data_IF_918241902843
#
_entry.id   IF_918241902843
#
_cell.length_a   1.000
_cell.length_b   1.000
_cell.length_c   1.000
_cell.angle_alpha   90.00
_cell.angle_beta   90.00
_cell.angle_gamma   90.00
#
_symmetry.space_group_name_H-M   'P 1'
#
loop_
_entity.id
_entity.type
_entity.pdbx_description
1 polymer ?
#
# COMPACT_ATOMS: atom_id res chain seq x y z
N UNK A 1 -31.40 2.57 8.04
CA UNK A 1 -30.92 3.75 6.94
C UNK A 1 -29.41 3.42 6.47
N UNK A 2 -28.89 3.28 5.38
CA UNK A 2 -27.87 3.88 4.89
C UNK A 2 -28.17 5.20 3.49
N UNK A 3 -27.42 5.79 4.21
CA UNK A 3 -27.59 7.01 2.74
C UNK A 3 -28.98 7.42 2.49
N UNK A 4 -29.96 7.18 3.24
CA UNK A 4 -31.62 7.50 3.26
C UNK A 4 -32.34 6.51 2.54
N UNK A 5 -31.13 5.17 2.21
CA UNK A 5 -31.87 4.23 1.92
C UNK A 5 -32.44 3.19 2.79
N UNK A 6 -33.76 2.62 3.03
CA UNK A 6 -34.15 1.60 4.21
C UNK A 6 -33.23 0.20 3.97
N UNK A 7 -32.64 -0.46 4.91
CA UNK A 7 -32.11 -1.42 5.17
C UNK A 7 -32.50 -2.83 6.34
N UNK A 8 -32.36 -3.53 5.43
CA UNK A 8 -32.84 -5.41 6.20
C UNK A 8 -31.83 -5.95 7.30
N UNK A 9 -31.66 -6.20 7.67
CA UNK A 9 -30.36 -7.25 8.18
C UNK A 9 -29.29 -7.94 6.69
N UNK A 10 -28.70 -8.03 6.85
CA UNK A 10 -27.84 -7.77 5.12
C UNK A 10 -26.42 -7.78 5.31
N UNK A 11 -25.48 -8.49 4.61
CA UNK A 11 -23.99 -8.27 4.47
C UNK A 11 -23.69 -7.28 3.62
N UNK A 12 -22.83 -6.37 3.63
CA UNK A 12 -22.64 -4.87 3.56
C UNK A 12 -21.01 -5.36 2.91
N UNK A 13 -20.67 -5.33 1.77
CA UNK A 13 -19.15 -4.75 1.44
C UNK A 13 -19.13 -3.73 1.14
N UNK A 14 -17.87 -2.81 1.58
CA UNK A 14 -17.22 -1.40 1.88
C UNK A 14 -16.21 -1.87 0.86
N UNK A 15 -16.05 -0.57 -0.17
CA UNK A 15 -14.42 -0.88 -1.40
C UNK A 15 -14.00 0.00 -0.68
N UNK A 16 -12.83 0.07 0.34
CA UNK A 16 -11.68 0.65 0.21
C UNK A 16 -10.93 0.96 -0.40
N UNK A 17 -11.00 0.17 -1.87
CA UNK A 17 -10.24 0.66 -3.22
C UNK A 17 -11.31 1.95 -3.79
N UNK A 18 -12.72 2.02 -3.48
CA UNK A 18 -13.29 2.95 -4.38
C UNK A 18 -12.65 4.05 -3.34
N UNK A 19 -12.88 3.92 -2.30
CA UNK A 19 -12.78 5.32 -1.11
C UNK A 19 -11.31 5.78 -1.27
N UNK A 20 -10.16 4.92 -1.56
CA UNK A 20 -8.89 5.55 -1.55
C UNK A 20 -8.52 6.15 -2.66
N UNK A 21 -9.37 5.55 -3.34
CA UNK A 21 -8.94 6.18 -5.18
C UNK A 21 -10.48 6.88 -5.78
N UNK A 22 -11.00 7.53 -4.49
CA UNK A 22 -12.39 8.74 -5.17
C UNK A 22 -11.72 9.61 -5.64
N UNK A 23 -11.66 10.75 -6.49
CA UNK A 23 -11.84 11.38 -7.32
C UNK A 23 -12.09 13.00 -6.41
N UNK A 24 -13.62 12.38 -5.71
CA UNK A 24 -13.91 13.36 -4.92
C UNK A 24 -12.88 13.66 -3.88
N UNK A 25 -12.26 12.72 -3.42
CA UNK A 25 -12.00 12.81 -2.10
C UNK A 25 -10.18 13.30 -2.10
N UNK A 26 -9.61 12.53 -3.40
CA UNK A 26 -8.24 13.16 -3.93
C UNK A 26 -7.72 13.14 -4.74
N UNK A 27 -7.00 14.78 -4.82
CA UNK A 27 -6.47 14.87 -6.18
C UNK A 27 -5.65 14.00 -6.95
N UNK A 28 -5.32 13.91 -7.86
CA UNK A 28 -4.56 12.89 -8.40
C UNK A 28 -4.59 11.43 -7.79
N UNK A 29 -6.20 10.55 -7.80
CA UNK A 29 -6.28 9.63 -6.86
C UNK A 29 -5.57 7.78 -7.50
N UNK A 30 -5.22 8.06 -8.57
CA UNK A 30 -3.95 7.53 -9.13
C UNK A 30 -3.04 7.15 -8.97
N UNK A 31 -2.37 8.57 -8.58
CA UNK A 31 -1.03 8.94 -8.92
C UNK A 31 -0.28 8.85 -7.15
N UNK A 32 0.72 7.86 -7.94
CA UNK A 32 1.70 7.68 -6.02
C UNK A 32 2.87 8.79 -5.86
N UNK A 33 2.12 9.60 -4.80
CA UNK A 33 2.57 10.80 -4.85
C UNK A 33 2.57 10.96 -2.88
N UNK A 34 3.54 10.59 -2.18
CA UNK A 34 3.61 10.06 -0.96
C UNK A 34 3.64 11.53 -0.16
N UNK A 35 3.94 12.37 -1.12
CA UNK A 35 4.28 14.16 -0.15
C UNK A 35 2.46 14.79 -0.33
N UNK A 36 1.58 13.80 -0.81
CA UNK A 36 -0.39 13.87 -0.89
C UNK A 36 -0.49 14.62 0.76
N UNK A 37 0.51 14.18 1.43
CA UNK A 37 0.48 14.62 3.10
C UNK A 37 1.46 15.25 3.57
N UNK A 38 1.79 16.43 4.54
CA UNK A 38 2.63 16.83 4.42
C UNK A 38 3.59 16.20 5.32
N UNK A 39 4.93 16.43 5.44
CA UNK A 39 6.17 15.38 5.85
C UNK A 39 6.33 15.27 7.54
N UNK A 40 5.84 16.84 7.96
CA UNK A 40 5.90 17.49 9.14
C UNK A 40 4.34 17.45 10.22
N UNK A 41 2.92 16.94 8.90
CA UNK A 41 2.02 17.07 9.51
C UNK A 41 1.53 15.80 10.28
N UNK A 42 0.55 15.28 10.93
CA UNK A 42 0.48 14.04 11.59
C UNK A 42 0.08 12.90 10.33
N UNK A 43 0.04 11.42 10.92
CA UNK A 43 -0.13 10.61 10.27
C UNK A 43 -1.33 10.51 9.77
N UNK A 44 -1.49 9.85 8.70
CA UNK A 44 -3.00 9.87 8.40
C UNK A 44 -3.62 8.44 8.71
N UNK A 45 -4.71 8.65 9.37
CA UNK A 45 -5.81 7.43 9.92
C UNK A 45 -7.39 7.49 9.57
N UNK A 46 -8.33 6.74 9.87
CA UNK A 46 -9.44 6.84 9.81
C UNK A 46 -10.14 7.77 10.01
N UNK A 47 -9.50 8.76 11.29
CA UNK A 47 -10.33 9.93 11.93
C UNK A 47 -10.07 10.89 11.16
N UNK A 48 -8.80 11.55 11.17
CA UNK A 48 -8.11 12.36 10.37
C UNK A 48 -8.80 12.65 8.78
N UNK A 49 -8.68 11.41 8.28
CA UNK A 49 -9.47 11.40 6.84
C UNK A 49 -11.17 11.53 6.73
N UNK A 50 -11.39 11.82 7.73
CA UNK A 50 -13.18 11.63 7.55
C UNK A 50 -13.50 9.98 6.78
N UNK A 51 -12.87 9.06 7.45
CA UNK A 51 -13.29 7.61 6.72
C UNK A 51 -12.64 7.53 5.10
N UNK A 52 -12.30 8.14 4.83
CA UNK A 52 -11.82 8.39 3.13
C UNK A 52 -10.84 7.26 2.86
N UNK A 53 -9.81 7.68 4.34
CA UNK A 53 -8.61 6.29 4.10
C UNK A 53 -8.54 5.66 5.40
N UNK A 54 -8.62 4.28 5.28
CA UNK A 54 -9.03 2.89 5.70
C UNK A 54 -7.30 1.92 5.90
N UNK A 55 -6.27 2.84 6.27
CA UNK A 55 -5.35 1.57 6.22
C UNK A 55 -5.29 0.33 6.77
N UNK A 56 -6.09 0.15 8.48
CA UNK A 56 -6.36 -0.67 9.32
C UNK A 56 -7.57 -0.59 9.66
N UNK A 57 -9.05 -0.26 8.90
CA UNK A 57 -9.83 -0.24 9.09
C UNK A 57 -10.32 0.75 9.96
N UNK A 58 -11.87 0.37 10.83
CA UNK A 58 -12.20 1.66 11.95
C UNK A 58 -13.03 0.89 13.20
N UNK A 59 -13.49 1.99 13.68
CA UNK A 59 -14.33 1.35 14.80
C UNK A 59 -14.10 0.76 15.89
N UNK A 60 -15.06 -0.67 16.46
CA UNK A 60 -14.48 -1.13 17.15
C UNK A 60 -13.76 -2.72 16.73
N UNK A 61 -14.09 -2.45 15.56
CA UNK A 61 -12.92 -3.98 14.64
C UNK A 61 -11.82 -3.81 13.94
N UNK A 62 -11.35 -2.69 14.15
CA UNK A 62 -10.30 -1.40 13.38
C UNK A 62 -8.91 -2.97 13.72
N UNK A 63 -7.78 -2.94 12.96
CA UNK A 63 -6.73 -3.71 13.12
C UNK A 63 -5.83 -4.00 14.23
N UNK A 64 -5.98 -4.59 15.17
CA UNK A 64 -5.06 -4.82 16.51
C UNK A 64 -3.59 -4.41 16.62
N UNK A 65 -3.17 -4.72 15.30
CA UNK A 65 -1.80 -4.57 15.02
C UNK A 65 -1.37 -2.95 13.88
N UNK A 66 -2.28 -2.37 13.80
CA UNK A 66 -1.98 -1.34 13.49
C UNK A 66 -0.19 -0.27 13.47
N UNK A 67 -0.09 -0.67 14.62
CA UNK A 67 1.35 0.00 15.24
C UNK A 67 2.61 -0.88 14.89
N UNK A 68 1.90 -1.92 15.03
CA UNK A 68 2.80 -3.34 14.59
C UNK A 68 3.40 -2.75 13.23
N UNK A 69 2.28 -3.71 12.18
CA UNK A 69 2.30 -3.42 11.03
C UNK A 69 3.18 -1.94 10.28
N UNK A 70 2.71 -1.07 10.60
CA UNK A 70 3.39 0.23 10.59
C UNK A 70 5.24 0.60 10.77
N UNK A 71 5.68 -0.11 12.09
CA UNK A 71 6.64 -0.09 12.22
C UNK A 71 7.85 -1.24 11.28
N UNK A 72 6.61 -2.36 11.22
CA UNK A 72 7.59 -3.31 10.47
C UNK A 72 7.85 -3.18 8.75
N UNK A 73 6.61 -2.30 8.05
CA UNK A 73 6.77 -1.95 7.28
C UNK A 73 8.29 -0.82 6.71
N UNK A 74 8.01 0.28 7.77
CA UNK A 74 8.59 1.12 7.92
C UNK A 74 10.19 1.12 7.84
N UNK A 75 10.76 -0.21 8.73
CA UNK A 75 12.17 -0.93 8.95
C UNK A 75 12.55 -1.55 7.95
N UNK A 76 11.36 -2.08 7.61
CA UNK A 76 11.68 -2.82 6.46
C UNK A 76 12.28 -2.87 5.28
N UNK A 77 11.47 -1.12 5.08
CA UNK A 77 11.31 -0.38 3.27
C UNK A 77 12.60 0.38 3.79
N UNK A 78 12.61 0.89 4.72
CA UNK A 78 13.94 1.91 4.74
C UNK A 78 15.57 0.61 4.94
N UNK A 79 15.43 -0.45 5.17
CA UNK A 79 16.52 -1.05 5.44
C UNK A 79 16.78 -1.44 3.82
N UNK A 80 15.58 -1.92 3.33
CA UNK A 80 15.79 -2.48 1.64
C UNK A 80 16.44 -1.26 0.94
N UNK A 81 15.53 0.09 1.35
CA UNK A 81 15.99 1.56 0.21
C UNK A 81 17.15 1.72 0.49
N UNK A 82 18.00 1.99 1.47
CA UNK A 82 19.59 2.20 2.24
C UNK A 82 20.24 0.78 1.47
N UNK A 83 20.03 -0.12 1.29
CA UNK A 83 20.65 -0.92 0.35
C UNK A 83 20.57 -1.32 -0.79
N UNK A 84 19.74 -1.43 -1.09
CA UNK A 84 19.46 -1.81 -2.43
C UNK A 84 18.85 -0.59 -3.34
N UNK A 85 19.30 -0.35 -4.60
CA UNK A 85 18.74 0.26 -5.97
C UNK A 85 17.77 -1.00 -6.82
N UNK A 86 16.25 -1.03 -6.77
CA UNK A 86 15.44 -2.11 -7.44
C UNK A 86 14.96 -1.43 -8.22
N UNK A 87 14.79 -2.74 -9.51
CA UNK A 87 14.19 -2.32 -10.68
C UNK A 87 13.66 -3.40 -11.42
N UNK A 88 12.62 -3.38 -12.13
CA UNK A 88 12.20 -4.94 -12.80
C UNK A 88 13.29 -5.74 -14.02
N UNK A 89 12.74 -6.87 -13.31
CA UNK A 89 14.03 -7.54 -13.98
C UNK A 89 13.66 -7.92 -15.66
N UNK A 90 14.28 -8.12 -16.21
CA UNK A 90 14.59 -8.39 -18.01
C UNK A 90 13.86 -9.25 -18.27
N UNK A 91 12.50 -8.25 -18.82
CA UNK A 91 11.06 -9.88 -19.27
C UNK A 91 10.53 -10.32 -18.07
N UNK A 92 10.40 -9.45 -17.02
CA UNK A 92 9.22 -9.52 -15.68
C UNK A 92 8.34 -9.55 -16.84
N UNK A 93 6.78 -10.62 -16.02
CA UNK A 93 5.55 -10.52 -16.72
C UNK A 93 5.33 -9.46 -16.22
N UNK A 94 3.84 -8.31 -16.84
CA UNK A 94 2.98 -7.56 -16.29
C UNK A 94 2.79 -7.58 -14.94
N UNK A 95 2.93 -7.16 -14.03
CA UNK A 95 2.49 -7.03 -12.88
C UNK A 95 0.73 -6.13 -12.76
N UNK A 96 -0.31 -7.30 -13.02
CA UNK A 96 -1.43 -7.53 -12.61
C UNK A 96 -1.83 -7.84 -11.81
N UNK A 97 -3.45 -7.91 -10.90
CA UNK A 97 -3.96 -7.61 -9.32
C UNK A 97 -4.64 -9.06 -9.38
N UNK A 98 -4.41 -9.98 -8.37
CA UNK A 98 -5.44 -10.90 -7.92
C UNK A 98 -6.29 -10.67 -6.48
N UNK A 99 -7.50 -10.49 -6.17
CA UNK A 99 -8.36 -10.34 -5.10
C UNK A 99 -8.67 -11.27 -4.50
N UNK A 100 -8.23 -11.44 -2.91
CA UNK A 100 -8.55 -12.53 -1.84
C UNK A 100 -8.83 -11.75 -0.70
N UNK A 101 -8.24 -12.16 0.37
CA UNK A 101 -8.15 -11.63 2.20
C UNK A 101 -6.92 -10.16 1.66
N UNK A 102 -6.00 -10.23 0.80
CA UNK A 102 -4.95 -9.25 0.16
C UNK A 102 -4.71 -9.13 -1.44
N UNK A 103 -4.50 -8.27 -1.57
CA UNK A 103 -4.15 -8.19 -2.56
C UNK A 103 -2.87 -8.54 -3.32
N UNK A 104 -2.66 -9.71 -4.14
CA UNK A 104 -1.61 -10.84 -4.55
C UNK A 104 -1.60 -9.98 -6.38
N UNK A 105 -0.04 -10.02 -6.46
CA UNK A 105 0.58 -10.47 -7.97
C UNK A 105 -0.37 -11.45 -8.54
N UNK A 106 -0.36 -11.97 -9.86
CA UNK A 106 -0.54 -12.86 -10.61
C UNK A 106 0.67 -13.53 -11.15
N UNK A 107 1.92 -12.96 -11.20
CA UNK A 107 3.10 -13.92 -11.52
C UNK A 107 3.95 -13.53 -10.52
N UNK A 108 4.37 -12.41 -9.51
CA UNK A 108 5.41 -12.02 -8.98
C UNK A 108 5.24 -10.94 -8.84
N UNK A 109 5.93 -10.36 -7.90
CA UNK A 109 6.65 -9.01 -8.78
C UNK A 109 8.09 -9.43 -8.67
N UNK A 110 8.77 -9.92 -9.91
CA UNK A 110 10.21 -9.85 -10.04
C UNK A 110 10.77 -8.34 -10.63
N UNK A 111 11.99 -8.52 -9.74
CA UNK A 111 12.98 -7.42 -9.67
C UNK A 111 14.56 -8.00 -9.28
N UNK A 112 14.86 -6.95 -10.31
CA UNK A 112 16.95 -7.21 -9.79
C UNK A 112 17.13 -5.97 -8.78
N UNK A 113 18.19 -5.79 -8.73
CA UNK A 113 18.73 -4.58 -8.13
C UNK A 113 20.39 -4.35 -8.47
N UNK A 114 20.49 -3.00 -8.72
CA UNK A 114 21.41 -2.53 -9.97
C UNK A 114 23.02 -2.13 -8.54
N UNK A 115 22.74 -1.66 -7.50
CA UNK A 115 24.01 -1.93 -6.42
C UNK A 115 23.29 -2.56 -5.27
N UNK A 116 24.54 -2.64 -4.54
CA UNK A 116 24.22 -3.18 -3.11
C UNK A 116 25.45 -2.17 -2.54
N UNK A 117 24.70 -1.17 -2.13
CA UNK A 117 25.43 0.09 -1.71
C UNK A 117 26.07 -0.28 0.05
N UNK A 118 25.92 -1.59 0.36
CA UNK A 118 26.89 -1.97 1.65
C UNK A 118 28.12 -2.47 1.14
N UNK A 119 28.69 -2.84 0.09
CA UNK A 119 29.53 -3.50 -0.45
C UNK A 119 30.33 -2.92 -1.50
N UNK A 120 29.57 -1.65 -2.22
CA UNK A 120 30.08 -0.84 -3.09
C UNK A 120 29.68 -1.41 -4.80
N UNK A 121 28.97 -2.96 -5.03
CA UNK A 121 29.11 -3.61 -5.80
C UNK A 121 27.91 -3.06 -6.66
N UNK A 122 28.53 -2.86 -7.95
CA UNK A 122 27.44 -2.30 -8.87
C UNK A 122 27.46 -3.43 -10.34
N UNK A 123 27.41 -4.73 -9.80
CA UNK A 123 27.33 -5.78 -10.84
C UNK A 123 25.83 -5.52 -10.70
N UNK A 124 24.47 -6.32 -11.11
CA UNK A 124 23.24 -6.38 -11.04
C UNK A 124 23.21 -7.82 -9.80
N UNK A 125 22.85 -7.94 -9.03
CA UNK A 125 22.58 -9.13 -8.57
C UNK A 125 21.51 -9.93 -9.12
N UNK A 126 21.38 -11.16 -8.44
CA UNK A 126 20.31 -12.27 -8.85
C UNK A 126 18.43 -12.00 -8.94
N UNK A 127 18.30 -12.69 -9.75
CA UNK A 127 16.78 -12.40 -9.89
C UNK A 127 16.09 -12.41 -8.12
N UNK A 128 15.55 -11.53 -7.46
CA UNK A 128 14.75 -11.22 -6.55
C UNK A 128 13.31 -11.02 -6.48
N UNK A 129 12.52 -12.19 -6.17
CA UNK A 129 11.12 -12.43 -6.74
C UNK A 129 10.37 -12.29 -5.19
N UNK A 130 9.31 -11.10 -5.17
CA UNK A 130 8.79 -10.98 -4.11
C UNK A 130 7.32 -10.92 -4.35
#
# INVERSE_FOLDING_TARGET
MLGGYPIGREVIFLSVWNLHRCPKHWDDADVFNPQRWPLDGPNRNVINQTFSYLPFGGGPRKCVGDLFATFETVVATAMLAKRFDFQMAPGAPPVEMTTGATVHTTEGLKMTYLEDKSTGNSEPGDEICF
#
